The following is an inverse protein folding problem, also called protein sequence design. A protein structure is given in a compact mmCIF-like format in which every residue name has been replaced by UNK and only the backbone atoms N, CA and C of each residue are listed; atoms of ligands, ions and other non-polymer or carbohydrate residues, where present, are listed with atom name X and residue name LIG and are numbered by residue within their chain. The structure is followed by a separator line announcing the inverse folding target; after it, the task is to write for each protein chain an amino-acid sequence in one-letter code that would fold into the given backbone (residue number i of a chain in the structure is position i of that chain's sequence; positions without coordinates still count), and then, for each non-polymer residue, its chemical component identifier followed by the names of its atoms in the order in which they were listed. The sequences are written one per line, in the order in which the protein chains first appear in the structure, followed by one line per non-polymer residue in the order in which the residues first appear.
data_IF_606762802477
#
_entry.id   IF_606762802477
#
_cell.length_a   1.000
_cell.length_b   1.000
_cell.length_c   1.000
_cell.angle_alpha   90.00
_cell.angle_beta   90.00
_cell.angle_gamma   90.00
#
_symmetry.space_group_name_H-M   'P 1'
#
loop_
_entity.id
_entity.type
_entity.pdbx_description
1 polymer ?
#
# COMPACT_ATOMS: atom_id res chain seq x y z
N UNK A 1 12.16 3.38 5.94
CA UNK A 1 11.18 4.65 5.80
C UNK A 1 11.55 4.62 7.59
N UNK A 2 12.02 5.87 7.91
CA UNK A 2 12.42 5.66 9.66
C UNK A 2 10.96 6.77 10.67
N UNK A 3 11.14 6.90 11.57
CA UNK A 3 10.34 7.81 12.33
C UNK A 3 10.21 9.26 12.24
N UNK A 4 11.19 9.79 11.60
CA UNK A 4 11.64 11.26 11.73
C UNK A 4 10.85 11.48 9.84
N UNK A 5 10.93 10.52 9.22
CA UNK A 5 9.55 10.39 8.02
C UNK A 5 8.42 10.18 7.91
N UNK A 6 7.85 10.11 8.63
CA UNK A 6 6.40 10.01 8.93
C UNK A 6 5.72 10.62 8.77
N UNK A 7 5.88 12.20 9.34
CA UNK A 7 5.26 13.99 9.59
C UNK A 7 5.34 14.17 8.06
N UNK A 8 6.65 13.81 7.27
CA UNK A 8 6.84 14.54 6.11
C UNK A 8 6.18 13.90 4.97
N UNK A 9 5.97 12.30 5.08
CA UNK A 9 5.71 11.29 4.10
C UNK A 9 3.76 11.61 4.52
N UNK A 10 3.64 11.58 5.39
CA UNK A 10 2.16 11.89 5.94
C UNK A 10 1.27 13.39 5.01
N UNK A 11 2.46 14.16 4.87
CA UNK A 11 1.75 15.49 4.51
C UNK A 11 1.81 15.34 3.25
N UNK A 12 3.11 14.72 2.86
CA UNK A 12 2.76 13.94 1.18
C UNK A 12 1.79 13.15 0.45
N UNK A 13 1.30 12.61 1.16
CA UNK A 13 0.22 11.69 0.88
C UNK A 13 -1.27 12.68 0.94
N UNK A 14 -1.30 13.52 2.05
CA UNK A 14 -2.43 14.56 1.60
C UNK A 14 -2.63 15.40 0.78
N UNK A 15 -1.37 15.75 0.09
CA UNK A 15 -1.01 16.44 -0.90
C UNK A 15 -0.93 15.49 -1.99
N UNK A 16 -0.45 14.87 -2.21
CA UNK A 16 -1.03 13.83 -3.38
C UNK A 16 -2.08 12.58 -3.88
N UNK A 17 -2.64 12.39 -2.70
CA UNK A 17 -3.60 11.52 -2.45
C UNK A 17 -4.82 11.56 -2.06
N UNK A 18 -5.37 13.45 -1.48
CA UNK A 18 -6.02 14.04 -1.01
C UNK A 18 -7.97 13.23 -1.00
N UNK A 19 -8.05 12.60 -1.95
CA UNK A 19 -8.86 12.25 -2.20
C UNK A 19 -9.48 10.98 -1.81
N UNK A 20 -8.27 9.97 -1.53
CA UNK A 20 -8.49 9.06 -0.61
C UNK A 20 -8.86 8.83 0.83
N UNK A 21 -10.25 8.12 0.73
CA UNK A 21 -11.12 7.76 2.24
C UNK A 21 -9.85 8.07 3.57
N UNK A 22 -9.01 7.67 3.39
CA UNK A 22 -8.07 7.44 4.78
C UNK A 22 -7.44 8.85 5.46
N UNK A 23 -7.40 10.06 4.25
CA UNK A 23 -6.97 11.23 4.33
C UNK A 23 -7.99 11.68 5.17
N UNK A 24 -9.26 11.96 5.48
CA UNK A 24 -10.44 11.75 6.08
C UNK A 24 -10.05 11.95 7.40
N UNK A 25 -9.20 11.07 8.07
CA UNK A 25 -8.99 10.73 9.09
C UNK A 25 -8.21 11.45 9.88
N UNK A 26 -7.56 12.66 8.78
CA UNK A 26 -6.26 13.56 9.30
C UNK A 26 -4.86 12.74 9.55
N UNK A 27 -4.01 14.04 9.96
CA UNK A 27 -2.53 13.51 9.83
C UNK A 27 -2.32 12.90 11.08
N UNK A 28 -2.77 12.69 12.06
CA UNK A 28 -2.66 11.67 13.80
C UNK A 28 -2.85 10.12 13.22
N UNK A 29 -3.99 10.37 12.57
CA UNK A 29 -4.17 9.19 11.54
C UNK A 29 -2.81 8.92 11.00
N UNK A 30 -3.54 9.18 9.86
CA UNK A 30 -1.59 8.47 8.60
C UNK A 30 -0.43 8.87 9.35
N UNK A 31 -0.24 9.67 10.28
CA UNK A 31 1.39 9.26 10.64
C UNK A 31 1.15 7.57 11.50
N UNK A 32 -0.22 7.29 12.29
CA UNK A 32 0.09 6.29 12.68
C UNK A 32 -0.11 4.87 11.77
N UNK A 33 -0.67 5.50 10.65
CA UNK A 33 -1.13 4.23 9.57
C UNK A 33 0.21 4.03 9.15
N UNK A 34 0.96 4.67 9.09
CA UNK A 34 2.42 4.85 7.92
C UNK A 34 3.62 3.79 9.10
N UNK A 35 3.83 4.34 10.14
CA UNK A 35 4.18 3.60 11.75
C UNK A 35 3.74 2.34 11.82
N UNK A 36 2.42 1.86 11.18
CA UNK A 36 2.16 0.56 11.15
C UNK A 36 2.70 -0.46 10.27
N UNK A 37 2.82 0.33 9.61
CA UNK A 37 3.87 -0.37 8.03
C UNK A 37 4.95 -0.24 8.29
N UNK A 38 5.95 0.51 8.59
CA UNK A 38 6.89 0.59 8.96
C UNK A 38 7.61 -0.37 10.32
N UNK A 39 6.79 -0.97 11.41
CA UNK A 39 6.90 -1.48 12.64
C UNK A 39 6.72 -2.88 12.10
N UNK A 40 5.83 -3.16 10.91
CA UNK A 40 5.44 -4.30 10.35
C UNK A 40 6.35 -5.06 9.87
N UNK A 41 6.78 -6.63 10.48
CA UNK A 41 7.53 -7.47 9.68
C UNK A 41 6.97 -7.81 8.29
N UNK A 42 5.62 -7.78 8.03
CA UNK A 42 4.93 -8.13 7.19
C UNK A 42 4.55 -7.22 6.16
N UNK A 43 4.76 -6.25 6.33
CA UNK A 43 4.74 -4.99 5.53
C UNK A 43 5.90 -4.04 4.69
N UNK A 44 6.14 -3.75 4.03
CA UNK A 44 7.11 -2.65 3.52
C UNK A 44 6.55 -1.14 3.23
N UNK A 45 7.49 -0.40 4.19
CA UNK A 45 7.43 1.21 3.83
C UNK A 45 8.60 1.93 3.75
N UNK A 46 8.23 1.82 2.06
CA UNK A 46 9.54 2.67 1.41
C UNK A 46 9.27 4.22 1.27
N UNK A 47 10.81 4.78 1.29
CA UNK A 47 10.89 6.38 0.81
C UNK A 47 11.46 6.38 -0.09
N UNK A 48 12.13 7.45 -1.09
CA UNK A 48 12.65 7.85 -2.15
C UNK A 48 12.86 9.29 -1.51
N UNK A 49 14.04 9.14 -1.38
CA UNK A 49 15.32 10.41 -1.29
C UNK A 49 15.90 10.82 -2.12
N UNK A 50 16.42 12.08 -2.27
CA UNK A 50 17.06 12.86 -2.89
C UNK A 50 18.73 13.05 -2.64
N UNK A 51 18.95 12.50 -3.12
CA UNK A 51 20.52 11.91 -2.72
C UNK A 51 21.64 13.32 -2.10
N UNK A 52 20.67 14.67 -2.81
CA UNK A 52 21.46 15.81 -2.58
C UNK A 52 21.04 16.83 -1.70
N UNK A 53 19.80 16.90 -1.42
CA UNK A 53 18.92 17.41 -0.55
C UNK A 53 18.50 16.51 0.46
N UNK A 54 18.38 15.65 0.79
CA UNK A 54 17.85 14.28 1.46
C UNK A 54 16.56 14.69 1.63
N UNK A 55 15.57 15.17 0.63
CA UNK A 55 13.93 15.37 0.68
C UNK A 55 13.41 14.35 0.01
N UNK A 56 12.62 13.98 0.87
CA UNK A 56 11.72 12.93 0.93
C UNK A 56 11.04 13.11 -0.94
N UNK A 57 11.30 12.59 -1.68
CA UNK A 57 10.10 12.66 -3.08
C UNK A 57 9.33 11.98 -3.73
N UNK A 58 8.77 10.89 -2.10
CA UNK A 58 7.83 9.89 -2.61
C UNK A 58 7.54 8.58 -1.76
N UNK A 59 6.55 7.80 -1.65
CA UNK A 59 6.70 7.02 -0.87
C UNK A 59 6.46 5.88 -1.61
N UNK A 60 5.93 4.47 -0.84
CA UNK A 60 5.42 2.92 -1.72
C UNK A 60 5.35 2.05 0.19
N UNK A 61 4.04 1.62 0.12
CA UNK A 61 3.42 1.38 1.38
C UNK A 61 2.89 -0.03 0.57
N UNK A 62 3.12 -1.54 0.98
CA UNK A 62 2.58 -2.57 0.88
C UNK A 62 2.86 -3.39 1.54
N UNK A 63 2.22 -4.62 1.26
CA UNK A 63 2.10 -5.89 2.20
C UNK A 63 2.51 -6.65 2.07
N UNK A 64 3.97 -7.79 2.30
CA UNK A 64 3.58 -9.23 1.97
C UNK A 64 3.35 -9.87 2.27
N UNK A 65 2.50 -9.75 3.68
CA UNK A 65 1.12 -10.54 3.95
C UNK A 65 0.21 -10.29 4.39
N UNK A 66 -0.84 -9.60 3.36
CA UNK A 66 -1.97 -8.87 3.75
C UNK A 66 -2.89 -9.48 5.07
N UNK A 67 -3.01 -10.54 5.11
CA UNK A 67 -3.82 -10.99 6.03
C UNK A 67 -2.74 -11.18 7.37
N UNK A 68 -1.70 -11.25 7.55
CA UNK A 68 -0.59 -11.22 8.69
C UNK A 68 -0.74 -9.85 9.02
N UNK A 69 -0.26 -8.82 8.43
CA UNK A 69 -0.30 -7.41 8.10
C UNK A 69 -1.53 -6.59 9.38
N UNK A 70 -2.36 -7.32 8.60
CA UNK A 70 -4.21 -6.85 8.96
C UNK A 70 -4.00 -6.95 10.00
N UNK A 71 -3.96 -8.84 10.88
CA UNK A 71 -3.94 -9.08 12.26
C UNK A 71 -3.02 -8.44 12.82
N UNK A 72 -1.81 -7.66 12.49
CA UNK A 72 -0.87 -6.97 13.31
C UNK A 72 -1.64 -5.96 13.66
N UNK A 73 -1.76 -5.00 12.45
CA UNK A 73 -2.47 -3.41 12.69
C UNK A 73 -3.78 -3.77 13.73
N UNK A 74 -4.53 -4.75 13.62
CA UNK A 74 -5.58 -4.45 14.10
C UNK A 74 -5.55 -4.58 16.08
N UNK A 75 -3.97 -5.99 15.74
CA UNK A 75 -3.72 -6.42 17.27
C UNK A 75 -2.92 -5.19 18.28
N UNK A 76 -2.38 -4.31 17.38
CA UNK A 76 -1.31 -3.62 17.83
C UNK A 76 -2.10 -2.28 17.84
N UNK A 77 -2.39 -1.48 17.14
CA UNK A 77 -3.16 -0.35 16.24
C UNK A 77 -4.48 -0.27 16.44
N UNK A 78 -5.01 -1.22 16.90
CA UNK A 78 -6.66 -1.26 16.20
C UNK A 78 -7.09 0.15 17.23
N UNK A 79 -6.80 -0.47 18.53
CA UNK A 79 -7.73 0.52 19.58
C UNK A 79 -7.51 1.86 19.35
N UNK A 80 -6.29 2.09 19.00
CA UNK A 80 -5.74 3.67 18.82
C UNK A 80 -6.84 4.37 17.40
N UNK A 81 -6.64 3.45 16.56
CA UNK A 81 -7.61 3.60 15.32
C UNK A 81 -9.25 3.76 15.45
N UNK A 82 -9.39 2.83 16.15
CA UNK A 82 -10.71 2.98 16.50
C UNK A 82 -11.08 4.32 17.01
N UNK A 83 -10.08 4.88 18.04
CA UNK A 83 -10.35 6.51 19.00
C UNK A 83 -10.13 7.07 18.23
N UNK A 84 -9.17 7.39 17.50
CA UNK A 84 -9.28 8.25 16.12
C UNK A 84 -9.85 8.12 15.44
N UNK A 85 -10.77 7.15 14.72
CA UNK A 85 -11.96 7.67 13.92
C UNK A 85 -12.83 8.03 14.79
N UNK A 86 -13.05 7.56 15.85
CA UNK A 86 -14.02 7.93 16.71
C UNK A 86 -14.41 9.52 16.53
N UNK A 87 -13.41 10.09 17.41
CA UNK A 87 -13.05 11.35 17.09
C UNK A 87 -13.41 12.22 16.11
N UNK A 88 -12.95 11.61 14.95
CA UNK A 88 -13.44 12.06 13.61
C UNK A 88 -14.87 12.07 13.38
N UNK A 89 -15.59 11.13 13.71
CA UNK A 89 -16.61 10.76 13.17
C UNK A 89 -17.92 11.75 14.03
N UNK A 90 -17.49 11.86 15.20
CA UNK A 90 -17.89 12.75 16.47
C UNK A 90 -17.85 14.39 15.54
N UNK A 91 -16.86 14.70 14.85
CA UNK A 91 -16.13 15.98 14.77
C UNK A 91 -16.72 16.48 13.22
N UNK A 92 -17.37 15.19 12.40
CA UNK A 92 -18.04 15.78 11.34
C UNK A 92 -19.13 14.44 10.89
N UNK A 93 -20.59 14.71 10.99
CA UNK A 93 -21.46 13.68 10.89
C UNK A 93 -21.15 13.45 9.16
N UNK A 94 -21.00 14.29 8.22
CA UNK A 94 -21.20 13.47 6.72
C UNK A 94 -19.96 11.92 6.90
N UNK A 95 -18.81 12.37 7.61
CA UNK A 95 -17.68 11.50 7.60
C UNK A 95 -18.49 10.05 8.06
N UNK A 96 -18.98 9.96 9.35
CA UNK A 96 -19.56 9.41 10.08
C UNK A 96 -20.74 8.38 9.47
N UNK A 97 -21.48 8.91 8.60
CA UNK A 97 -23.01 8.36 7.85
C UNK A 97 -22.01 7.63 6.89
N UNK A 98 -21.07 8.24 6.30
CA UNK A 98 -20.44 7.52 5.04
C UNK A 98 -19.75 6.11 5.77
N UNK A 99 -18.93 6.67 7.02
CA UNK A 99 -18.48 5.29 7.48
C UNK A 99 -19.82 4.24 8.11
N UNK A 100 -20.64 4.28 8.21
CA UNK A 100 -22.21 3.50 8.53
C UNK A 100 -22.27 2.82 7.42
N UNK A 101 -22.36 3.92 6.51
CA UNK A 101 -23.19 3.31 4.86
C UNK A 101 -22.41 2.48 4.31
N UNK A 102 -20.87 2.60 3.99
CA UNK A 102 -19.97 2.06 3.18
C UNK A 102 -19.13 1.19 3.50
N UNK A 103 -18.55 1.12 5.08
CA UNK A 103 -17.33 0.97 5.56
C UNK A 103 -17.32 0.13 6.59
N UNK A 104 -18.39 0.20 7.80
CA UNK A 104 -18.62 -0.30 8.90
C UNK A 104 -19.02 -1.53 8.66
N UNK A 105 -19.30 -2.55 8.02
CA UNK A 105 -19.62 -3.56 7.64
C UNK A 105 -18.53 -4.56 7.43
N UNK A 106 -17.38 -3.84 6.85
CA UNK A 106 -15.95 -4.65 5.94
C UNK A 106 -15.24 -4.76 6.80
N UNK A 107 -15.13 -3.13 7.56
CA UNK A 107 -13.67 -3.24 9.05
C UNK A 107 -14.94 -3.69 10.17
N UNK A 108 -15.55 -4.32 10.57
CA UNK A 108 -16.05 -5.03 11.60
C UNK A 108 -16.21 -6.57 11.29
N UNK A 109 -16.39 -6.64 9.59
CA UNK A 109 -15.57 -8.20 9.38
C UNK A 109 -14.66 -8.60 9.14
N UNK A 110 -13.62 -7.88 9.12
CA UNK A 110 -12.20 -8.03 8.93
C UNK A 110 -12.00 -8.22 10.57
N UNK A 111 -12.26 -7.46 11.01
CA UNK A 111 -11.48 -7.58 12.82
C UNK A 111 -12.40 -8.61 13.23
N UNK A 112 -13.70 -9.09 13.29
CA UNK A 112 -13.90 -10.89 13.46
C UNK A 112 -14.03 -11.68 12.89
N UNK A 113 -12.95 -11.96 11.93
CA UNK A 113 -12.33 -12.65 11.16
C UNK A 113 -11.26 -12.99 11.86
N UNK A 114 -10.30 -12.31 11.86
CA UNK A 114 -8.96 -11.94 12.74
C UNK A 114 -9.48 -12.31 14.32
N UNK A 115 -10.13 -12.42 15.00
CA UNK A 115 -10.77 -12.90 16.19
C UNK A 115 -11.27 -14.30 16.46
N UNK A 116 -12.34 -14.29 15.32
CA UNK A 116 -12.30 -15.89 15.37
C UNK A 116 -11.21 -16.82 14.65
N UNK A 117 -10.56 -16.09 13.95
CA UNK A 117 -8.68 -17.15 14.05
C UNK A 117 -8.24 -17.23 14.72
N UNK A 118 -8.51 -16.52 15.84
CA UNK A 118 -7.56 -16.81 16.85
C UNK A 118 -8.06 -17.81 17.86
N UNK A 119 -9.32 -18.12 17.82
CA UNK A 119 -9.60 -19.63 18.84
C UNK A 119 -9.51 -20.51 17.75
N UNK A 120 -8.98 -20.54 16.58
CA UNK A 120 -9.19 -22.28 15.68
C UNK A 120 -7.66 -22.69 14.89
N UNK A 121 -6.53 -22.13 15.23
CA UNK A 121 -5.24 -21.82 14.60
C UNK A 121 -4.21 -22.61 15.23
N UNK A 122 -3.73 -23.10 16.00
CA UNK A 122 -2.83 -23.80 16.41
C UNK A 122 -2.72 -25.69 15.66
N UNK A 123 -3.70 -25.64 14.62
CA UNK A 123 -3.87 -26.96 13.68
C UNK A 123 -3.64 -26.74 12.71
N UNK A 124 -3.72 -27.17 11.64
CA UNK A 124 -4.22 -27.44 10.24
C UNK A 124 -2.35 -26.10 9.62
N UNK A 125 -1.89 -26.54 9.59
CA UNK A 125 -0.25 -26.25 8.83
C UNK A 125 -0.18 -27.53 7.98
N UNK A 126 -1.15 -27.86 6.74
CA UNK A 126 -0.63 -29.10 6.19
C UNK A 126 -1.43 -28.74 4.82
N UNK A 127 0.03 -28.84 3.84
CA UNK A 127 -0.35 -29.07 2.62
C UNK A 127 -1.43 -28.22 1.49
N UNK A 128 -1.56 -26.93 1.80
CA UNK A 128 -1.63 -26.20 0.31
C UNK A 128 -0.88 -25.19 -0.08
N UNK A 129 0.06 -25.00 -0.91
CA UNK A 129 1.05 -24.18 -1.57
C UNK A 129 -0.02 -22.83 -1.95
N UNK A 130 -0.06 -22.14 -0.60
CA UNK A 130 -0.59 -21.24 -0.56
C UNK A 130 0.22 -20.07 -1.25
N UNK A 131 -0.21 -19.78 -2.80
CA UNK A 131 0.51 -18.98 -3.19
C UNK A 131 0.32 -17.52 -2.35
N UNK A 132 1.66 -17.27 -2.39
CA UNK A 132 2.13 -15.89 -1.14
C UNK A 132 1.65 -14.42 -2.17
N UNK A 133 0.82 -13.98 -1.67
CA UNK A 133 -0.02 -12.18 -2.77
C UNK A 133 0.65 -11.70 -1.71
N UNK A 134 1.24 -10.88 -2.10
CA UNK A 134 1.42 -9.30 -1.78
C UNK A 134 0.59 -7.94 -2.51
N UNK A 135 0.60 -7.10 -1.42
CA UNK A 135 -0.52 -5.96 -2.31
C UNK A 135 0.64 -4.89 -1.89
N UNK A 136 0.87 -4.23 -3.04
CA UNK A 136 0.62 -2.44 -2.86
C UNK A 136 -0.47 -1.49 -2.54
N UNK A 137 -0.56 -1.47 -1.52
CA UNK A 137 -1.44 0.09 -1.20
C UNK A 137 -1.59 1.29 -1.21
N UNK A 138 -0.30 1.87 -1.19
CA UNK A 138 0.18 3.48 -1.56
C UNK A 138 1.05 3.39 -2.41
N UNK A 139 1.18 4.36 -3.46
CA UNK A 139 2.55 4.89 -4.21
C UNK A 139 1.85 6.29 -4.77
N UNK A 140 2.78 7.29 -4.13
CA UNK A 140 2.28 8.32 -5.05
C UNK A 140 4.21 9.10 -5.07
N UNK A 141 4.34 10.32 -5.55
CA UNK A 141 5.11 10.85 -6.29
C UNK A 141 5.34 11.94 -6.11
N UNK A 142 6.02 12.74 -5.26
CA UNK A 142 6.09 14.42 -5.33
C UNK A 142 5.75 14.88 -6.63
N UNK A 143 4.63 15.73 -6.85
CA UNK A 143 4.29 16.51 -8.09
C UNK A 143 5.20 17.08 -9.27
N UNK A 144 6.34 17.25 -8.31
CA UNK A 144 7.60 18.23 -9.04
C UNK A 144 8.32 17.59 -9.40
N UNK A 145 8.37 16.59 -9.49
CA UNK A 145 9.31 14.89 -9.59
C UNK A 145 9.28 14.14 -10.13
N UNK A 146 7.68 14.55 -10.49
CA UNK A 146 6.93 13.41 -11.63
C UNK A 146 7.75 13.22 -12.92
N UNK A 147 7.57 11.76 -13.55
CA UNK A 147 8.33 11.39 -14.37
C UNK A 147 10.05 10.96 -14.71
N UNK A 148 10.63 11.86 -13.37
CA UNK A 148 11.90 11.37 -13.22
C UNK A 148 12.40 9.74 -12.76
N UNK A 149 11.37 8.86 -12.93
CA UNK A 149 12.09 7.44 -12.58
C UNK A 149 11.70 7.22 -10.89
N UNK A 150 11.27 7.96 -10.04
CA UNK A 150 11.38 8.17 -8.59
C UNK A 150 9.95 6.66 -8.20
N UNK A 151 8.73 6.68 -9.39
CA UNK A 151 7.72 5.65 -8.91
C UNK A 151 8.76 4.47 -9.16
N UNK A 152 9.23 4.15 -10.48
CA UNK A 152 9.67 3.12 -10.65
C UNK A 152 10.74 2.71 -9.98
N UNK A 153 11.30 3.48 -9.23
CA UNK A 153 12.28 2.86 -8.50
C UNK A 153 11.87 1.87 -7.21
N UNK A 154 10.65 2.84 -6.92
CA UNK A 154 9.84 2.21 -5.60
C UNK A 154 9.28 0.96 -5.64
N UNK A 155 8.54 0.94 -7.10
CA UNK A 155 8.20 -0.24 -7.74
C UNK A 155 9.23 -1.69 -7.38
N UNK A 156 10.29 -1.23 -8.47
CA UNK A 156 11.09 -2.36 -8.36
C UNK A 156 12.28 -2.42 -7.11
N UNK A 157 11.80 -1.38 -5.97
CA UNK A 157 12.67 -1.63 -5.00
C UNK A 157 11.81 -3.21 -3.95
N UNK A 158 10.27 -2.76 -4.24
CA UNK A 158 9.25 -3.38 -3.36
C UNK A 158 9.19 -4.84 -4.33
N UNK A 159 9.31 -5.18 -5.26
CA UNK A 159 9.85 -6.28 -6.12
C UNK A 159 10.71 -7.13 -5.75
N UNK A 160 11.86 -6.39 -5.35
CA UNK A 160 12.92 -7.15 -5.09
C UNK A 160 12.58 -7.66 -3.76
N UNK A 161 12.07 -6.81 -2.64
CA UNK A 161 12.18 -7.72 -1.70
C UNK A 161 10.83 -8.61 -1.32
N UNK A 162 9.56 -8.08 -2.39
CA UNK A 162 8.69 -9.33 -2.70
C UNK A 162 9.42 -10.96 -3.12
N UNK A 163 10.36 -10.74 -3.78
CA UNK A 163 11.39 -11.81 -4.62
C UNK A 163 11.98 -12.39 -3.36
N UNK A 164 12.38 -11.69 -2.33
CA UNK A 164 13.64 -12.30 -1.82
C UNK A 164 12.45 -13.21 -0.76
N UNK A 165 11.10 -12.50 -0.60
CA UNK A 165 10.22 -13.03 0.46
C UNK A 165 9.85 -14.28 0.18
N UNK A 166 9.49 -14.39 -1.71
CA UNK A 166 9.18 -15.87 -1.90
C UNK A 166 8.00 -15.51 -2.24
N UNK A 167 7.40 -14.06 -2.63
CA UNK A 167 6.60 -13.91 -2.88
C UNK A 167 5.95 -14.70 -4.62
N UNK A 168 4.70 -14.95 -4.77
CA UNK A 168 4.22 -14.96 -6.16
C UNK A 168 3.77 -14.08 -6.85
N UNK A 169 3.10 -13.44 -6.20
CA UNK A 169 1.65 -12.31 -6.66
C UNK A 169 2.14 -11.40 -6.04
N UNK A 170 2.11 -9.76 -7.04
CA UNK A 170 2.23 -8.61 -6.06
C UNK A 170 0.24 -8.26 -6.75
N UNK A 171 -0.36 -7.94 -6.02
CA UNK A 171 -1.60 -7.40 -6.74
C UNK A 171 -1.48 -5.45 -6.21
N UNK A 172 -2.11 -4.93 -6.83
CA UNK A 172 -2.78 -3.51 -6.63
C UNK A 172 -3.74 -2.91 -6.94
N UNK A 173 -4.48 -1.73 -6.83
CA UNK A 173 -5.80 -0.99 -7.14
C UNK A 173 -5.47 0.00 -7.55
N UNK A 174 -5.92 0.63 -8.62
CA UNK A 174 -5.73 1.85 -9.30
C UNK A 174 -7.01 2.29 -9.37
N UNK A 175 -7.32 3.98 -9.33
CA UNK A 175 -8.36 4.62 -10.36
C UNK A 175 -8.65 4.11 -12.04
N UNK A 176 -9.60 4.37 -12.25
CA UNK A 176 -9.40 3.87 -14.06
C UNK A 176 -8.61 5.18 -14.70
N UNK A 177 -8.00 5.05 -15.75
CA UNK A 177 -7.28 6.76 -16.45
C UNK A 177 -7.64 7.93 -16.35
N UNK A 178 -9.26 7.70 -16.74
CA UNK A 178 -9.91 9.33 -16.47
C UNK A 178 -9.96 9.77 -15.17
N UNK A 179 -10.11 8.84 -13.94
CA UNK A 179 -10.14 9.29 -13.06
C UNK A 179 -8.28 9.57 -12.09
N UNK A 180 -7.83 9.79 -12.98
CA UNK A 180 -5.97 10.25 -12.67
C UNK A 180 -5.57 8.30 -12.12
N UNK A 181 -5.72 7.44 -12.63
CA UNK A 181 -5.51 6.40 -12.87
C UNK A 181 -4.18 5.96 -13.17
N UNK A 182 -3.00 5.18 -12.53
CA UNK A 182 -1.70 4.71 -13.11
C UNK A 182 -1.87 3.48 -14.02
N UNK A 183 -3.13 2.82 -14.35
CA UNK A 183 -2.88 1.66 -15.14
C UNK A 183 -1.67 1.75 -16.57
N UNK A 184 -1.83 2.51 -16.96
CA UNK A 184 -1.11 2.62 -18.12
C UNK A 184 0.94 2.74 -17.62
N UNK A 185 1.03 2.99 -16.37
CA UNK A 185 2.49 2.99 -15.52
C UNK A 185 2.71 1.55 -15.56
N UNK A 186 1.20 0.99 -14.44
CA UNK A 186 1.59 -0.63 -13.92
C UNK A 186 1.88 -1.57 -15.20
N UNK A 187 1.11 -1.14 -16.46
CA UNK A 187 1.29 -2.39 -17.52
C UNK A 187 2.96 -2.15 -18.19
N UNK A 188 3.62 -1.11 -18.03
CA UNK A 188 4.88 -0.74 -18.58
C UNK A 188 5.55 -2.22 -17.73
N UNK A 189 5.52 -2.46 -16.56
CA UNK A 189 6.14 -3.50 -15.71
C UNK A 189 5.47 -4.46 -15.59
N UNK A 190 4.43 -5.18 -17.04
CA UNK A 190 4.18 -6.66 -16.86
C UNK A 190 2.95 -6.90 -15.43
N UNK A 191 2.36 -6.03 -15.50
CA UNK A 191 1.49 -5.80 -14.55
C UNK A 191 0.11 -6.39 -15.78
N UNK A 192 -0.64 -7.26 -15.05
CA UNK A 192 -2.03 -7.78 -16.47
C UNK A 192 -3.40 -7.06 -15.36
N UNK A 193 -3.97 -6.50 -16.09
CA UNK A 193 -5.54 -5.81 -15.79
C UNK A 193 -6.46 -7.38 -15.42
N UNK A 194 -6.63 -7.89 -14.64
CA UNK A 194 -7.30 -9.01 -13.93
C UNK A 194 -8.86 -8.62 -13.41
N UNK A 195 -9.34 -7.42 -13.05
CA UNK A 195 -11.00 -7.51 -12.83
C UNK A 195 -11.18 -5.77 -12.71
N UNK A 196 -12.21 -5.39 -12.92
CA UNK A 196 -12.80 -3.67 -12.70
C UNK A 196 -13.54 -4.29 -11.33
N UNK A 197 -13.68 -3.69 -10.42
CA UNK A 197 -14.55 -3.79 -9.12
C UNK A 197 -15.23 -2.32 -8.80
N UNK A 198 -16.33 -2.30 -8.47
CA UNK A 198 -17.35 -0.88 -8.68
C UNK A 198 -17.28 -1.72 -6.96
N UNK A 199 -17.03 -0.13 -5.95
CA UNK A 199 -17.31 -0.04 -4.71
C UNK A 199 -18.73 0.42 -4.58
N UNK A 200 -18.82 -0.24 -3.00
CA UNK A 200 -20.24 -0.36 -2.41
C UNK A 200 -20.66 1.71 -2.82
N UNK A 201 -19.95 2.42 -2.11
CA UNK A 201 -20.08 3.79 -2.78
C UNK A 201 -19.83 3.99 -4.37
N UNK A 202 -19.73 3.22 -5.40
CA UNK A 202 -20.07 3.42 -6.10
C UNK A 202 -18.67 3.72 -7.32
N UNK A 203 -17.59 4.46 -6.42
CA UNK A 203 -16.35 4.34 -7.19
C UNK A 203 -15.83 2.75 -8.05
N UNK A 204 -15.08 3.30 -8.86
CA UNK A 204 -14.76 2.19 -9.61
C UNK A 204 -13.48 1.77 -9.51
N UNK A 205 -12.75 0.93 -9.13
CA UNK A 205 -11.29 0.22 -9.54
C UNK A 205 -10.61 -0.79 -9.97
N UNK A 206 -9.40 -0.52 -10.78
CA UNK A 206 -9.18 -1.52 -11.44
C UNK A 206 -7.85 -2.26 -10.94
N UNK A 207 -8.07 -3.95 -10.75
CA UNK A 207 -7.28 -4.80 -9.45
C UNK A 207 -5.85 -5.04 -10.98
N UNK A 208 -5.32 -4.99 -10.57
CA UNK A 208 -3.86 -5.11 -11.58
C UNK A 208 -2.95 -6.31 -10.71
N UNK A 209 -2.47 -7.56 -11.16
CA UNK A 209 -1.75 -8.48 -10.89
C UNK A 209 -0.57 -8.21 -11.79
N UNK A 210 0.74 -8.61 -11.00
CA UNK A 210 2.07 -9.05 -11.57
C UNK A 210 2.55 -10.69 -11.36
N UNK A 211 2.94 -11.57 -11.64
CA UNK A 211 3.60 -12.10 -11.44
C UNK A 211 5.03 -12.47 -11.23
N UNK A 212 5.65 -12.58 -10.03
CA UNK A 212 7.22 -12.17 -10.09
C UNK A 212 7.65 -13.14 -10.60
N UNK A 213 7.29 -14.65 -10.75
CA UNK A 213 8.07 -15.56 -11.37
C UNK A 213 8.20 -15.54 -12.77
N UNK A 214 7.17 -14.55 -13.89
CA UNK A 214 7.22 -14.35 -15.54
C UNK A 214 8.38 -13.67 -15.39
N UNK A 215 8.48 -12.24 -14.62
CA UNK A 215 9.67 -11.34 -14.18
C UNK A 215 10.81 -11.95 -14.03
N UNK A 216 11.03 -12.73 -13.30
CA UNK A 216 12.03 -13.37 -12.48
C UNK A 216 12.67 -14.04 -13.84
N UNK A 217 12.61 -14.56 -15.02
CA UNK A 217 12.82 -15.81 -15.29
C UNK A 217 11.95 -15.37 -17.22
N UNK A 218 11.34 -14.04 -17.14
CA UNK A 218 10.95 -14.04 -18.66
C UNK A 218 11.94 -13.20 -19.19
N UNK A 219 11.46 -13.00 -20.74
CA UNK A 219 12.54 -11.90 -21.72
C UNK A 219 12.33 -10.43 -21.12
N UNK A 220 11.38 -10.11 -20.34
CA UNK A 220 11.69 -8.65 -19.74
C UNK A 220 12.27 -8.55 -18.29
N UNK A 221 13.76 -9.25 -18.24
CA UNK A 221 14.58 -8.70 -17.24
C UNK A 221 14.81 -7.70 -17.23
N UNK A 222 14.39 -6.89 -16.29
CA UNK A 222 14.78 -4.82 -16.25
C UNK A 222 15.68 -5.52 -16.19
N UNK A 223 17.11 -5.22 -16.31
CA UNK A 223 18.36 -5.43 -15.54
C UNK A 223 18.73 -4.13 -15.06
N UNK A 224 19.17 -3.89 -13.24
CA UNK A 224 19.76 -3.09 -12.90
C UNK A 224 20.43 -1.60 -13.65
N UNK A 225 20.88 -1.78 -14.82
CA UNK A 225 21.63 -0.66 -16.08
C UNK A 225 20.20 -0.16 -17.18
N UNK A 226 19.51 -0.50 -16.95
CA UNK A 226 17.92 0.05 -17.20
C UNK A 226 17.14 0.38 -16.82
N UNK A 227 17.50 0.52 -15.49
CA UNK A 227 17.05 1.81 -14.53
C UNK A 227 17.64 2.87 -15.24
N UNK A 228 17.31 4.02 -15.42
CA UNK A 228 17.35 5.43 -15.78
C UNK A 228 18.62 5.75 -14.85
N UNK A 229 19.98 6.00 -15.20
CA UNK A 229 20.62 6.83 -14.44
C UNK A 229 20.59 8.02 -14.33
N UNK A 230 19.64 8.71 -14.03
CA UNK A 230 19.31 9.94 -14.59
C UNK A 230 17.97 10.58 -13.34
N UNK A 231 18.67 10.24 -11.92
CA UNK A 231 18.32 10.74 -10.80
C UNK A 231 18.87 10.52 -9.86
N UNK A 232 19.68 10.91 -8.93
CA UNK A 232 20.56 10.50 -7.66
C UNK A 232 19.61 10.74 -6.50
N UNK A 233 19.09 9.33 -6.38
CA UNK A 233 17.48 8.90 -5.61
C UNK A 233 18.03 7.84 -5.13
N UNK A 234 18.04 7.75 -3.38
CA UNK A 234 18.02 6.34 -2.63
C UNK A 234 17.05 5.91 -2.04
N UNK A 235 16.90 4.48 -2.15
CA UNK A 235 15.45 4.33 -1.58
C UNK A 235 15.95 3.71 -0.27
N UNK A 236 15.27 3.94 0.99
CA UNK A 236 15.12 3.22 2.54
C UNK A 236 13.95 2.79 3.12
N UNK A 237 14.20 1.55 3.53
CA UNK A 237 13.12 0.71 4.13
C UNK A 237 13.17 0.97 5.18
#
# INVERSE_FOLDING_TARGET
MDRNDLDVVAKLHQEMLSEEFIVRFGPRFLKRYYRAFADSKHAVALVAVDEDTDMILGALLGTLNPSLHYRYLTRRHGVYFAFLISIQALLHAKLAKELVRTRIRRYTQGVLRSIKRNAKTDAVITTSLVTKVSDITHLFVNSDVQSAGVGTSLILSYQSLAIERGVRYIDLVTAPAGMNGAGAFYEKFGWKLQRTHISHSGEEFLLYRLDLHDVAHGPARIEPRDVPHSSSHKISN
#
